data_IF_387074200137
#
_entry.id   IF_387074200137
#
_cell.length_a   1.000
_cell.length_b   1.000
_cell.length_c   1.000
_cell.angle_alpha   90.00
_cell.angle_beta   90.00
_cell.angle_gamma   90.00
#
_symmetry.space_group_name_H-M   'P 1'
#
loop_
_entity.id
_entity.type
_entity.pdbx_description
1 polymer ?
#
# COMPACT_ATOMS: atom_id res chain seq x y z
N UNK A 1 1.17 -7.67 19.44
CA UNK A 1 0.63 -7.78 18.34
C UNK A 1 -0.78 -6.60 17.92
N UNK A 2 -0.13 -5.74 16.79
CA UNK A 2 -0.52 -4.57 16.31
C UNK A 2 -1.43 -4.87 15.11
N UNK A 3 -2.47 -5.93 14.89
CA UNK A 3 -3.13 -6.49 14.03
C UNK A 3 -4.15 -5.68 13.53
N UNK A 4 -4.64 -4.80 14.45
CA UNK A 4 -6.05 -3.81 14.62
C UNK A 4 -5.37 -2.39 13.77
N UNK A 5 -4.41 -2.02 13.75
CA UNK A 5 -3.53 -0.98 13.24
C UNK A 5 -4.00 -1.15 11.45
N UNK A 6 -3.62 -2.90 10.98
CA UNK A 6 -3.02 -3.03 10.04
C UNK A 6 -3.43 -3.23 9.06
N UNK A 7 -5.02 -2.11 9.07
CA UNK A 7 -5.70 -1.97 7.92
C UNK A 7 -5.73 -1.95 6.29
N UNK A 8 -4.84 -2.00 6.27
CA UNK A 8 -4.50 -2.64 4.59
C UNK A 8 -4.76 -3.41 4.18
N UNK A 9 -4.93 -4.68 5.18
CA UNK A 9 -5.48 -5.91 4.89
C UNK A 9 -5.99 -5.86 3.93
N UNK A 10 -7.55 -5.32 4.54
CA UNK A 10 -8.79 -5.10 3.95
C UNK A 10 -8.45 -4.90 2.09
N UNK A 11 -7.81 -4.17 2.04
CA UNK A 11 -7.41 -3.66 0.86
C UNK A 11 -6.60 -4.71 -0.07
N UNK A 12 -5.84 -5.56 0.28
CA UNK A 12 -5.37 -6.82 0.19
C UNK A 12 -6.46 -7.79 -0.44
N UNK A 13 -7.11 -7.98 0.54
CA UNK A 13 -8.37 -8.79 -0.26
C UNK A 13 -9.29 -8.21 -1.74
N UNK A 14 -9.26 -7.12 -1.65
CA UNK A 14 -10.15 -6.63 -2.62
C UNK A 14 -8.74 -6.63 -4.21
N UNK A 15 -7.49 -6.38 -3.70
CA UNK A 15 -6.22 -6.67 -4.77
C UNK A 15 -6.28 -8.17 -4.90
N UNK A 16 -6.68 -9.16 -4.20
CA UNK A 16 -6.78 -10.60 -4.38
C UNK A 16 -7.98 -11.02 -5.64
N UNK A 17 -8.98 -10.03 -5.38
CA UNK A 17 -10.42 -10.54 -6.28
C UNK A 17 -9.44 -9.92 -7.78
N UNK A 18 -9.11 -8.52 -7.93
CA UNK A 18 -8.47 -7.94 -8.69
C UNK A 18 -7.47 -9.34 -9.38
N UNK A 19 -6.63 -9.62 -8.82
CA UNK A 19 -5.71 -10.74 -9.18
C UNK A 19 -5.87 -12.21 -9.88
N UNK A 20 -7.18 -12.44 -9.29
CA UNK A 20 -7.58 -13.66 -9.47
C UNK A 20 -8.46 -13.55 -11.07
N UNK A 21 -9.23 -12.09 -11.31
CA UNK A 21 -9.53 -11.77 -12.63
C UNK A 21 -8.58 -11.83 -13.56
N UNK A 22 -7.75 -10.93 -13.08
CA UNK A 22 -6.49 -10.96 -13.56
C UNK A 22 -5.53 -11.68 -14.78
N UNK A 23 -5.26 -12.92 -13.97
CA UNK A 23 -4.61 -14.27 -14.03
C UNK A 23 -5.57 -14.96 -14.69
N UNK A 24 -6.64 -15.26 -14.36
CA UNK A 24 -7.54 -16.43 -15.09
C UNK A 24 -8.31 -15.67 -16.15
N UNK A 25 -8.50 -14.85 -16.31
CA UNK A 25 -9.60 -14.14 -17.31
C UNK A 25 -11.25 -14.17 -16.81
N UNK A 26 -11.41 -15.12 -16.00
CA UNK A 26 -13.16 -15.07 -15.27
C UNK A 26 -13.60 -14.10 -15.05
N UNK A 27 -14.22 -13.49 -15.43
CA UNK A 27 -14.86 -12.37 -15.02
C UNK A 27 -15.98 -12.71 -14.22
N UNK A 28 -16.39 -13.79 -14.52
CA UNK A 28 -17.90 -13.99 -14.05
C UNK A 28 -18.06 -14.16 -12.67
N UNK A 29 -16.29 -14.49 -11.58
CA UNK A 29 -16.53 -14.15 -10.28
C UNK A 29 -16.67 -12.72 -9.71
N UNK A 30 -17.10 -11.77 -10.41
CA UNK A 30 -17.02 -10.72 -10.24
C UNK A 30 -17.94 -10.25 -9.87
N UNK A 31 -19.28 -10.43 -10.69
CA UNK A 31 -20.89 -10.19 -10.45
C UNK A 31 -21.24 -11.56 -9.95
N UNK A 32 -20.62 -12.75 -9.30
CA UNK A 32 -21.23 -13.92 -8.61
C UNK A 32 -20.89 -13.87 -7.07
N UNK A 33 -19.67 -13.42 -7.19
CA UNK A 33 -19.22 -13.32 -5.68
C UNK A 33 -18.10 -12.14 -4.96
N UNK A 34 -17.58 -11.63 -6.19
CA UNK A 34 -16.80 -10.38 -5.76
C UNK A 34 -16.63 -8.83 -5.10
N UNK A 35 -17.88 -8.64 -6.30
CA UNK A 35 -18.49 -6.85 -5.95
C UNK A 35 -19.17 -6.94 -4.69
N UNK A 36 -19.71 -8.18 -4.09
CA UNK A 36 -20.45 -7.98 -2.90
C UNK A 36 -19.50 -7.58 -1.55
N UNK A 37 -17.93 -8.15 -1.81
CA UNK A 37 -17.06 -7.82 -0.82
C UNK A 37 -16.47 -6.83 -1.11
N UNK A 38 -16.35 -6.40 -1.91
CA UNK A 38 -15.54 -5.01 -2.73
C UNK A 38 -16.39 -3.92 -1.92
N UNK A 39 -18.07 -4.04 -2.04
CA UNK A 39 -18.75 -3.01 -1.75
C UNK A 39 -18.65 -2.70 -0.08
N UNK A 40 -18.57 -3.72 0.35
CA UNK A 40 -18.24 -4.56 1.89
C UNK A 40 -16.77 -3.13 2.22
N UNK A 41 -15.43 -3.68 1.52
CA UNK A 41 -14.36 -3.34 1.35
C UNK A 41 -14.42 -1.37 1.08
N UNK A 42 -14.66 -1.09 -0.07
CA UNK A 42 -15.13 0.18 -0.29
C UNK A 42 -16.06 0.87 1.62
N UNK A 43 -16.98 0.26 1.28
CA UNK A 43 -17.49 1.10 2.71
C UNK A 43 -16.49 1.26 4.06
N UNK A 44 -15.72 -0.03 4.24
CA UNK A 44 -14.95 0.17 5.42
C UNK A 44 -14.05 1.44 5.09
N UNK A 45 -13.35 1.53 4.27
CA UNK A 45 -12.73 2.79 3.77
C UNK A 45 -13.05 4.07 3.62
N UNK A 46 -14.37 3.84 3.37
CA UNK A 46 -15.25 5.36 3.48
C UNK A 46 -15.32 5.50 5.12
N UNK A 47 -15.35 4.88 5.69
CA UNK A 47 -16.01 5.33 7.07
C UNK A 47 -14.71 5.72 7.79
N UNK A 48 -13.61 4.66 7.14
CA UNK A 48 -12.18 4.59 8.14
C UNK A 48 -11.91 5.73 7.95
N UNK A 49 -11.48 6.93 6.83
CA UNK A 49 -11.29 7.89 6.95
C UNK A 49 -11.86 9.35 7.51
N UNK A 50 -11.13 10.31 7.81
CA UNK A 50 -11.25 11.16 8.40
C UNK A 50 -11.49 12.60 7.68
N UNK A 51 -12.38 13.84 7.37
CA UNK A 51 -11.83 14.92 6.79
C UNK A 51 -10.53 15.49 7.54
N UNK A 52 -9.71 16.05 6.66
CA UNK A 52 -8.88 17.03 7.54
C UNK A 52 -9.22 18.74 7.16
N UNK A 53 -9.70 19.63 7.55
CA UNK A 53 -9.64 20.66 7.61
C UNK A 53 -9.03 21.80 7.27
N UNK A 54 -7.45 21.16 7.55
CA UNK A 54 -6.16 21.83 7.84
C UNK A 54 -5.56 21.21 6.33
N UNK A 55 -5.25 20.54 5.94
CA UNK A 55 -5.04 19.34 4.75
C UNK A 55 -5.69 19.60 3.61
N UNK A 56 -7.06 20.20 4.04
CA UNK A 56 -8.46 20.08 2.80
C UNK A 56 -8.79 19.13 1.92
N UNK A 57 -8.15 17.87 2.85
CA UNK A 57 -8.05 16.20 2.07
C UNK A 57 -8.52 15.11 3.21
N UNK A 58 -8.94 13.97 2.65
CA UNK A 58 -8.90 12.76 3.31
C UNK A 58 -7.65 12.39 4.17
N UNK A 59 -7.50 11.82 5.61
CA UNK A 59 -6.73 11.19 6.17
C UNK A 59 -7.17 9.96 6.80
N UNK A 60 -5.95 8.96 6.73
CA UNK A 60 -6.19 7.83 7.79
C UNK A 60 -5.09 8.19 8.86
N UNK A 61 -6.06 7.89 10.33
CA UNK A 61 -4.58 7.98 11.63
C UNK A 61 -4.79 6.99 12.34
N UNK A 62 -3.38 6.91 13.14
CA UNK A 62 -3.42 5.62 13.82
C UNK A 62 -3.29 4.42 12.92
N UNK A 63 -1.95 3.96 12.19
CA UNK A 63 -2.27 2.90 11.57
C UNK A 63 -0.84 2.77 11.59
N UNK A 64 -0.45 0.99 10.95
CA UNK A 64 0.59 0.57 10.90
C UNK A 64 0.70 0.24 9.19
N UNK A 65 1.58 0.47 8.20
CA UNK A 65 2.01 -0.06 7.35
C UNK A 65 2.38 -1.17 6.54
N UNK A 66 2.74 -1.58 5.69
CA UNK A 66 3.93 -2.87 5.54
C UNK A 66 5.11 -2.74 6.34
N UNK A 67 5.74 -1.88 6.31
CA UNK A 67 6.87 -1.66 7.00
C UNK A 67 6.00 -1.64 9.07
N UNK A 68 6.34 -2.87 9.54
CA UNK A 68 6.23 -3.05 11.35
C UNK A 68 7.05 -2.46 11.85
N UNK A 69 8.13 -1.85 11.40
CA UNK A 69 8.99 -0.51 12.12
C UNK A 69 8.18 0.41 12.52
N UNK A 70 7.23 0.97 11.83
CA UNK A 70 6.55 2.00 12.28
C UNK A 70 5.13 1.36 12.83
N UNK A 71 4.64 2.31 14.02
CA UNK A 71 3.39 1.79 14.75
C UNK A 71 2.47 3.17 15.10
N UNK A 72 1.43 3.03 14.65
CA UNK A 72 0.10 3.78 15.26
C UNK A 72 0.63 5.67 14.52
N UNK A 73 1.01 5.63 13.33
CA UNK A 73 1.51 6.98 12.63
C UNK A 73 0.11 7.13 11.78
N UNK A 74 0.49 8.17 11.17
CA UNK A 74 -0.67 8.79 10.57
C UNK A 74 -0.53 9.14 8.88
N UNK A 75 -1.44 8.47 8.17
CA UNK A 75 -1.21 8.70 6.86
C UNK A 75 -0.12 8.01 6.00
N UNK A 76 -0.04 6.36 6.52
CA UNK A 76 0.83 5.71 6.01
C UNK A 76 0.39 5.98 4.09
N UNK A 77 1.57 5.84 3.29
CA UNK A 77 1.18 6.16 2.14
C UNK A 77 0.61 5.11 1.37
N UNK A 78 0.75 3.29 1.61
CA UNK A 78 0.60 2.26 1.45
C UNK A 78 -0.83 2.23 1.77
N UNK A 79 -1.03 2.55 2.96
CA UNK A 79 -2.27 2.35 3.32
C UNK A 79 -3.75 3.40 2.67
N UNK A 80 -3.05 4.65 2.40
CA UNK A 80 -4.18 5.60 2.28
C UNK A 80 -4.43 5.28 0.46
N UNK A 81 -3.07 4.96 -0.10
CA UNK A 81 -3.45 4.54 -1.43
C UNK A 81 -4.15 3.24 -1.93
N UNK A 82 -3.81 2.25 -1.32
CA UNK A 82 -4.45 1.17 -1.30
C UNK A 82 -6.26 1.53 -1.40
N UNK A 83 -6.63 2.37 -0.09
CA UNK A 83 -8.04 2.61 0.54
C UNK A 83 -8.54 3.34 -1.12
N UNK A 84 -7.87 4.50 -1.17
CA UNK A 84 -8.23 5.22 -2.68
C UNK A 84 -8.61 4.10 -3.61
N UNK A 85 -7.35 2.99 -3.72
CA UNK A 85 -7.83 2.55 -5.14
C UNK A 85 -8.64 1.77 -4.70
N UNK A 86 -9.31 0.84 -3.70
CA UNK A 86 -9.92 0.33 -3.54
C UNK A 86 -11.45 0.51 -4.05
N UNK A 87 -11.39 2.08 -3.48
CA UNK A 87 -12.84 2.64 -4.08
C UNK A 87 -13.04 2.12 -5.80
N UNK A 88 -12.03 3.49 -6.20
CA UNK A 88 -12.25 3.45 -7.33
C UNK A 88 -12.46 2.20 -8.13
N UNK A 89 -11.92 0.99 -7.94
CA UNK A 89 -11.79 -0.34 -8.28
C UNK A 89 -13.00 -0.84 -8.06
N UNK A 90 -13.66 -0.71 -7.01
CA UNK A 90 -15.41 -1.11 -6.59
C UNK A 90 -16.13 -0.28 -7.36
N UNK A 91 -16.02 1.36 -7.20
CA UNK A 91 -16.67 2.07 -7.94
C UNK A 91 -16.88 1.50 -9.79
N UNK A 92 -15.46 1.29 -10.33
CA UNK A 92 -15.39 0.75 -11.81
C UNK A 92 -16.25 -0.84 -12.04
N UNK A 93 -16.21 -1.43 -11.21
CA UNK A 93 -16.40 -3.05 -11.39
C UNK A 93 -18.17 -2.67 -10.70
N UNK A 94 -18.94 -1.70 -10.33
CA UNK A 94 -20.37 -1.19 -10.49
C UNK A 94 -20.67 -1.17 -11.41
N UNK A 95 -19.71 -0.43 -12.11
CA UNK A 95 -20.23 0.40 -13.55
C UNK A 95 -20.65 -0.55 -14.79
N UNK A 96 -19.64 -1.85 -14.79
CA UNK A 96 -18.96 -2.65 -15.66
C UNK A 96 -19.90 -3.65 -15.48
N UNK A 97 -20.37 -4.15 -13.87
CA UNK A 97 -21.45 -5.34 -13.79
C UNK A 97 -22.87 -4.71 -14.14
N UNK A 98 -23.19 -3.53 -14.03
CA UNK A 98 -23.94 -2.58 -14.27
C UNK A 98 -24.68 -2.69 -15.86
N UNK A 99 -23.46 -2.91 -16.83
CA UNK A 99 -23.59 -2.82 -18.04
C UNK A 99 -23.49 -4.15 -18.58
N UNK A 100 -22.74 -4.75 -18.15
CA UNK A 100 -22.25 -6.16 -18.91
C UNK A 100 -23.14 -7.53 -18.35
N UNK A 101 -23.92 -7.85 -16.56
CA UNK A 101 -24.29 -8.35 -15.83
C UNK A 101 -25.73 -7.54 -15.20
N UNK A 102 -26.59 -7.11 -15.90
CA UNK A 102 -27.65 -6.87 -14.96
C UNK A 102 -28.74 -6.73 -14.42
N UNK A 103 -28.62 -8.04 -14.42
CA UNK A 103 -29.68 -8.88 -13.40
C UNK A 103 -28.67 -9.03 -11.94
N UNK A 104 -27.66 -9.24 -12.39
CA UNK A 104 -26.60 -9.51 -11.11
C UNK A 104 -26.72 -8.50 -10.22
N UNK A 105 -26.37 -6.81 -11.09
CA UNK A 105 -26.00 -5.90 -10.49
C UNK A 105 -27.01 -5.44 -9.79
N UNK A 106 -28.68 -5.30 -10.40
CA UNK A 106 -29.85 -5.23 -9.80
C UNK A 106 -29.95 -6.32 -8.49
N UNK A 107 -29.68 -7.44 -8.30
CA UNK A 107 -29.63 -8.23 -7.30
C UNK A 107 -28.56 -8.06 -5.83
N UNK A 108 -27.53 -7.31 -6.29
CA UNK A 108 -25.91 -6.98 -5.46
C UNK A 108 -27.07 -5.85 -4.87
N UNK A 109 -27.47 -4.85 -5.55
CA UNK A 109 -27.66 -3.42 -5.30
C UNK A 109 -28.81 -3.62 -4.25
N UNK A 110 -29.84 -4.20 -4.68
CA UNK A 110 -31.04 -4.65 -3.65
C UNK A 110 -30.06 -4.92 -2.58
N UNK A 111 -29.32 -6.36 -2.61
CA UNK A 111 -29.06 -7.00 -1.26
C UNK A 111 -28.37 -6.16 -0.38
N UNK A 112 -27.51 -4.97 -0.64
CA UNK A 112 -26.44 -4.40 0.23
C UNK A 112 -27.05 -2.92 0.38
N UNK A 113 -28.20 -3.05 -0.43
CA UNK A 113 -29.06 -1.69 0.04
C UNK A 113 -27.95 -0.19 -0.68
N UNK A 114 -27.15 -0.40 -1.34
CA UNK A 114 -26.23 0.53 -2.13
C UNK A 114 -27.42 1.50 -2.85
N UNK A 115 -26.96 2.89 -2.67
CA UNK A 115 -27.69 3.94 -3.79
C UNK A 115 -26.58 5.04 -4.22
N UNK A 116 -26.98 5.69 -4.83
CA UNK A 116 -26.27 6.65 -5.52
C UNK A 116 -25.52 7.83 -5.06
N UNK A 117 -26.23 8.51 -4.08
CA UNK A 117 -25.26 9.25 -3.11
C UNK A 117 -24.41 8.96 -1.81
N UNK A 118 -24.41 7.25 -1.57
CA UNK A 118 -23.06 6.81 -0.87
C UNK A 118 -22.01 6.56 -2.16
N UNK A 119 -22.28 6.14 -3.26
CA UNK A 119 -21.47 6.12 -4.55
C UNK A 119 -20.78 7.22 -4.64
N UNK A 120 -21.74 8.44 -4.95
CA UNK A 120 -20.59 10.09 -4.50
C UNK A 120 -19.58 9.92 -3.76
N UNK A 121 -20.18 10.09 -2.62
CA UNK A 121 -19.32 9.59 -1.09
C UNK A 121 -17.87 9.17 -1.70
N UNK A 122 -18.31 7.89 -1.86
CA UNK A 122 -17.11 6.98 -1.97
C UNK A 122 -16.03 8.24 -2.97
N UNK A 123 -16.73 8.34 -4.08
CA UNK A 123 -15.59 8.95 -5.37
C UNK A 123 -14.70 10.26 -4.39
N UNK A 124 -15.82 11.15 -3.39
CA UNK A 124 -15.37 12.44 -3.56
C UNK A 124 -14.43 11.86 -2.24
N UNK A 125 -14.25 10.94 -1.45
CA UNK A 125 -13.23 10.55 -0.51
C UNK A 125 -11.97 9.85 -1.85
N UNK A 126 -12.53 9.47 -2.26
CA UNK A 126 -11.05 9.13 -3.31
C UNK A 126 -10.50 10.14 -3.90
N UNK A 127 -11.25 11.14 -4.72
CA UNK A 127 -10.15 11.77 -5.66
C UNK A 127 -9.60 13.13 -4.93
N UNK A 128 -10.13 12.84 -3.21
CA UNK A 128 -9.63 13.70 -2.15
C UNK A 128 -8.70 13.13 -1.25
N UNK A 129 -8.12 12.10 -1.51
CA UNK A 129 -7.48 11.53 -0.32
C UNK A 129 -5.78 11.89 -0.43
N UNK A 130 -5.70 12.08 0.70
CA UNK A 130 -3.99 12.63 1.36
C UNK A 130 -3.31 11.58 0.73
N UNK A 131 -2.15 12.21 0.14
CA UNK A 131 -0.96 11.39 0.37
C UNK A 131 0.75 12.35 0.66
N UNK A 132 1.12 11.90 1.68
CA UNK A 132 2.54 12.67 1.96
C UNK A 132 3.66 12.53 0.91
N UNK A 133 4.25 13.96 0.90
CA UNK A 133 5.01 14.17 -0.37
C UNK A 133 5.99 15.07 0.12
N UNK A 134 6.99 14.81 -0.48
CA UNK A 134 8.10 16.13 -0.27
C UNK A 134 8.59 16.03 -1.77
N UNK A 135 8.27 17.80 -1.83
CA UNK A 135 8.89 18.46 -2.67
C UNK A 135 10.05 18.56 -3.32
N UNK A 136 10.89 19.01 -2.28
CA UNK A 136 12.20 19.08 -2.04
C UNK A 136 13.28 17.74 -2.34
N UNK A 137 12.64 16.48 -1.71
CA UNK A 137 13.16 15.58 -2.40
C UNK A 137 12.40 15.12 -4.13
N UNK A 138 11.41 15.06 -4.22
CA UNK A 138 10.39 15.03 -5.20
C UNK A 138 10.38 13.60 -4.72
N UNK A 139 9.87 13.01 -3.43
CA UNK A 139 9.59 11.51 -3.19
C UNK A 139 8.01 11.59 -2.38
N UNK A 140 7.38 9.95 -2.16
CA UNK A 140 6.57 10.19 -1.55
C UNK A 140 6.56 9.49 0.08
N UNK A 141 6.51 10.21 0.90
CA UNK A 141 7.17 10.05 2.18
C UNK A 141 5.92 8.91 2.54
N UNK A 142 6.67 8.00 3.35
CA UNK A 142 6.08 6.41 4.04
C UNK A 142 4.68 6.71 4.88
N UNK A 143 4.94 7.83 6.08
CA UNK A 143 4.17 8.50 6.92
C UNK A 143 4.52 10.16 6.89
N UNK A 144 3.61 10.52 7.39
CA UNK A 144 3.42 12.05 8.12
C UNK A 144 4.49 12.29 9.46
N UNK A 145 5.66 13.04 9.24
CA UNK A 145 6.56 12.98 10.59
C UNK A 145 8.21 11.99 9.63
N UNK A 146 7.93 11.71 8.61
CA UNK A 146 9.22 10.81 8.10
C UNK A 146 10.36 11.10 8.66
N UNK A 147 10.41 12.49 7.91
CA UNK A 147 11.70 13.36 7.55
C UNK A 147 12.20 13.85 8.83
N UNK A 148 11.16 14.03 9.59
CA UNK A 148 11.52 14.50 11.29
C UNK A 148 12.66 13.38 11.99
N UNK A 149 12.98 12.33 10.85
CA UNK A 149 13.75 11.54 12.24
C UNK A 149 14.93 11.37 11.49
N UNK A 150 16.28 10.85 12.52
CA UNK A 150 17.46 11.16 12.05
C UNK A 150 17.51 10.04 11.06
N UNK A 151 18.12 10.69 9.99
CA UNK A 151 17.88 9.92 8.44
C UNK A 151 19.47 9.36 8.18
N UNK A 152 20.01 8.63 8.96
CA UNK A 152 20.98 7.95 9.18
C UNK A 152 21.15 6.58 7.98
N UNK A 153 21.84 6.94 7.26
CA UNK A 153 21.79 5.62 5.93
C UNK A 153 22.16 4.05 6.40
N UNK A 154 21.51 3.22 6.06
CA UNK A 154 21.99 1.61 6.69
C UNK A 154 23.22 1.50 6.23
N UNK A 155 23.97 2.05 5.31
CA UNK A 155 25.39 1.85 4.74
C UNK A 155 26.20 2.70 5.92
N UNK A 156 25.75 3.55 7.00
CA UNK A 156 26.80 4.43 7.68
C UNK A 156 26.63 3.57 9.05
N UNK A 157 25.34 2.41 9.12
CA UNK A 157 25.05 2.33 10.41
C UNK A 157 26.07 0.68 10.74
N UNK A 158 26.59 1.21 11.70
CA UNK A 158 27.46 0.30 12.63
C UNK A 158 27.47 -1.25 12.63
N UNK A 159 27.86 -2.21 12.00
CA UNK A 159 27.30 -3.30 11.25
C UNK A 159 27.47 -4.37 12.83
N UNK A 160 27.85 -3.70 13.70
CA UNK A 160 27.59 -4.86 15.34
C UNK A 160 26.29 -4.36 15.79
N UNK A 161 25.46 -3.20 15.44
CA UNK A 161 23.98 -3.10 15.83
C UNK A 161 22.96 -3.35 14.58
N UNK A 162 23.44 -4.64 14.18
CA UNK A 162 23.11 -5.47 13.21
C UNK A 162 22.32 -6.71 13.58
N UNK A 163 21.78 -7.49 13.88
CA UNK A 163 19.70 -7.09 13.03
C UNK A 163 19.50 -6.40 14.50
N UNK A 164 18.96 -5.07 13.63
CA UNK A 164 18.36 -3.75 14.90
C UNK A 164 17.24 -4.39 15.43
N UNK A 165 16.25 -5.14 15.06
CA UNK A 165 15.10 -5.84 16.28
C UNK A 165 15.58 -6.90 17.39
N UNK A 166 17.26 -7.24 17.43
CA UNK A 166 17.73 -7.94 18.28
C UNK A 166 18.80 -7.01 18.88
N UNK A 167 19.37 -5.47 18.65
CA UNK A 167 19.76 -4.97 19.48
C UNK A 167 19.77 -3.41 20.11
N UNK A 168 18.27 -3.29 19.51
CA UNK A 168 17.79 -2.21 19.56
C UNK A 168 16.53 -2.35 20.16
N UNK A 169 16.37 -1.14 21.31
CA UNK A 169 14.71 -1.24 21.85
C UNK A 169 13.54 -1.14 20.68
N UNK A 170 12.72 -0.96 21.11
CA UNK A 170 11.50 -1.23 20.20
C UNK A 170 11.06 0.45 19.95
N UNK A 171 11.51 1.14 21.11
CA UNK A 171 11.26 2.55 21.19
C UNK A 171 12.32 3.38 20.01
N UNK A 172 13.73 2.47 20.15
CA UNK A 172 15.01 3.08 19.13
C UNK A 172 14.40 2.99 17.90
N UNK A 173 13.88 1.90 17.74
CA UNK A 173 13.39 1.47 16.39
C UNK A 173 12.28 2.11 15.52
N UNK A 174 11.17 2.58 16.25
CA UNK A 174 10.22 3.56 15.99
C UNK A 174 10.47 4.66 15.66
N UNK A 175 11.46 5.53 16.21
CA UNK A 175 11.97 6.91 16.02
C UNK A 175 13.28 6.55 14.89
N UNK A 176 13.54 5.58 14.27
CA UNK A 176 14.83 5.64 13.50
C UNK A 176 13.86 5.62 11.81
N UNK A 177 14.83 5.94 10.57
CA UNK A 177 14.14 5.98 9.51
C UNK A 177 13.73 4.45 8.63
N UNK A 178 14.32 3.27 9.37
CA UNK A 178 14.87 2.13 8.91
C UNK A 178 13.50 1.19 8.80
N UNK A 179 13.66 0.72 7.81
CA UNK A 179 12.74 0.17 7.00
C UNK A 179 12.88 -1.65 6.60
N UNK A 180 12.06 -2.37 7.94
CA UNK A 180 12.35 -3.54 7.43
C UNK A 180 11.87 -4.65 6.55
N UNK A 181 10.57 -4.23 6.01
CA UNK A 181 10.67 -4.64 4.27
C UNK A 181 9.31 -3.68 3.63
N UNK A 182 9.48 -3.39 2.73
CA UNK A 182 9.01 -2.71 1.57
C UNK A 182 7.69 -2.49 2.07
N UNK A 183 7.61 -0.82 2.41
CA UNK A 183 5.84 -0.01 2.53
C UNK A 183 5.82 0.69 1.57
N UNK A 184 6.15 1.70 0.82
CA UNK A 184 6.42 3.12 -0.42
C UNK A 184 6.49 1.93 -1.27
N UNK A 185 7.17 1.03 -1.31
CA UNK A 185 7.76 0.11 -2.38
C UNK A 185 7.01 -0.81 -2.60
N UNK A 186 6.41 -1.27 -1.86
CA UNK A 186 4.77 -2.34 -1.95
C UNK A 186 4.18 -2.13 -2.82
N UNK A 187 3.53 -0.49 -2.48
CA UNK A 187 2.79 0.24 -3.18
C UNK A 187 2.86 0.52 -4.60
N UNK A 188 4.36 0.71 -5.11
CA UNK A 188 4.55 0.84 -6.76
C UNK A 188 4.89 -0.75 -7.12
N UNK A 189 5.40 -1.64 -6.16
CA UNK A 189 4.90 -2.78 -7.23
C UNK A 189 3.23 -3.61 -7.47
N UNK A 190 2.95 -3.25 -6.97
CA UNK A 190 0.71 -3.38 -6.54
C UNK A 190 0.52 -2.42 -7.87
N UNK A 191 0.76 -1.03 -7.78
CA UNK A 191 0.66 0.07 -8.81
C UNK A 191 1.81 0.18 -9.59
N UNK A 192 2.55 -0.40 -10.06
CA UNK A 192 3.94 -0.25 -10.89
C UNK A 192 2.96 1.15 -12.44
N UNK A 193 2.28 0.72 -12.99
CA UNK A 193 1.80 1.17 -14.22
C UNK A 193 0.61 2.46 -13.55
N UNK A 194 0.55 3.16 -12.91
CA UNK A 194 0.16 4.07 -12.02
C UNK A 194 1.03 5.17 -12.24
N UNK A 195 2.95 4.77 -12.00
CA UNK A 195 3.67 5.92 -11.69
C UNK A 195 4.68 5.81 -13.20
N UNK A 196 5.06 6.71 -13.09
CA UNK A 196 6.21 6.88 -14.00
C UNK A 196 7.55 6.12 -13.83
N UNK A 197 8.51 5.83 -14.78
CA UNK A 197 9.80 5.25 -14.30
C UNK A 197 10.52 6.02 -13.05
N UNK A 198 10.13 7.48 -13.75
CA UNK A 198 11.53 8.13 -13.11
C UNK A 198 10.68 8.43 -11.53
N UNK A 199 9.68 7.98 -11.07
CA UNK A 199 9.46 8.17 -10.15
C UNK A 199 9.60 7.24 -9.04
N UNK A 200 9.60 5.98 -9.82
CA UNK A 200 9.34 4.69 -8.88
C UNK A 200 11.35 4.66 -8.98
N UNK A 201 11.82 4.85 -9.57
CA UNK A 201 13.90 5.38 -9.38
C UNK A 201 14.04 6.12 -8.26
N UNK A 202 13.52 7.43 -8.28
CA UNK A 202 13.87 8.15 -7.03
C UNK A 202 13.30 7.92 -5.70
N UNK A 203 12.15 7.06 -5.67
CA UNK A 203 11.76 6.54 -4.54
C UNK A 203 12.47 5.10 -4.56
N UNK A 204 12.52 4.55 -4.99
CA UNK A 204 13.46 3.12 -4.94
C UNK A 204 15.00 3.79 -4.40
N UNK A 205 15.65 4.83 -5.19
CA UNK A 205 17.08 4.86 -4.30
C UNK A 205 16.54 5.35 -2.66
N UNK A 206 15.91 5.89 -2.35
CA UNK A 206 15.34 6.80 -1.25
C UNK A 206 15.28 6.04 -0.46
N UNK A 207 14.22 4.80 -0.84
CA UNK A 207 14.08 4.03 0.59
C UNK A 207 15.18 2.85 0.89
N UNK A 208 15.36 2.13 -0.21
CA UNK A 208 16.64 1.19 -0.82
C UNK A 208 17.50 1.91 0.34
N UNK A 209 18.54 2.77 0.80
CA UNK A 209 19.38 3.46 1.43
C UNK A 209 18.94 3.25 3.03
N UNK A 210 17.48 3.55 3.19
CA UNK A 210 16.72 2.93 4.88
C UNK A 210 16.47 1.87 4.82
N UNK A 211 16.30 0.42 3.68
CA UNK A 211 16.25 -0.57 3.89
C UNK A 211 17.18 -1.46 4.66
N UNK A 212 16.73 -1.73 6.14
CA UNK A 212 17.87 -2.88 6.39
C UNK A 212 17.74 -4.64 5.98
N UNK A 213 16.40 -4.72 5.57
CA UNK A 213 16.20 -6.01 5.12
C UNK A 213 16.24 -7.40 5.95
N UNK A 214 15.56 -6.88 7.07
CA UNK A 214 15.36 -7.73 8.65
C UNK A 214 14.42 -8.47 8.30
N UNK A 215 13.82 -9.02 6.83
CA UNK A 215 12.44 -9.83 6.71
C UNK A 215 12.43 -10.79 5.75
N UNK A 216 12.31 -11.72 5.17
CA UNK A 216 12.17 -12.42 4.53
C UNK A 216 11.70 -11.95 3.19
N UNK A 217 10.29 -10.95 3.75
CA UNK A 217 9.38 -10.44 2.37
C UNK A 217 10.27 -9.81 1.35
N UNK A 218 10.75 -8.67 2.30
CA UNK A 218 11.80 -7.22 1.68
C UNK A 218 12.53 -8.05 0.52
N UNK A 219 13.06 -8.55 0.63
CA UNK A 219 14.45 -8.77 -0.85
C UNK A 219 13.54 -8.96 -2.23
N UNK A 220 12.09 -9.57 -1.84
CA UNK A 220 11.29 -10.22 -3.42
C UNK A 220 11.17 -8.41 -4.17
N UNK A 221 9.90 -7.84 -3.16
CA UNK A 221 9.59 -6.77 -3.64
C UNK A 221 10.66 -5.43 -4.48
N UNK A 222 12.17 -5.95 -3.51
CA UNK A 222 13.05 -4.76 -4.22
C UNK A 222 13.78 -5.37 -5.45
N UNK A 223 13.65 -6.80 -5.40
CA UNK A 223 14.14 -7.27 -6.60
C UNK A 223 13.81 -7.34 -7.64
N UNK A 224 12.02 -7.30 -7.90
CA UNK A 224 10.98 -6.90 -8.79
C UNK A 224 11.76 -5.39 -9.46
N UNK A 225 11.23 -4.40 -8.40
CA UNK A 225 11.40 -3.36 -8.66
C UNK A 225 12.71 -2.88 -8.89
N UNK A 226 14.20 -3.27 -8.85
CA UNK A 226 15.66 -3.04 -9.27
C UNK A 226 15.52 -3.65 -10.50
N UNK A 227 14.98 -4.48 -10.99
CA UNK A 227 14.64 -5.47 -12.35
C UNK A 227 13.81 -4.55 -13.51
N UNK A 228 12.90 -3.71 -12.95
CA UNK A 228 12.04 -3.08 -13.70
C UNK A 228 12.70 -1.69 -14.08
N UNK A 229 13.47 -1.44 -12.99
CA UNK A 229 14.33 0.20 -12.98
C UNK A 229 15.88 -0.42 -13.80
N UNK A 230 16.15 -1.36 -14.30
CA UNK A 230 17.56 -1.70 -15.16
C UNK A 230 18.60 -2.28 -14.39
N UNK A 231 18.18 -2.12 -13.06
CA UNK A 231 19.40 -2.07 -12.00
C UNK A 231 19.75 -3.47 -11.81
N UNK A 232 19.97 -4.47 -12.65
CA UNK A 232 20.16 -5.85 -13.06
C UNK A 232 21.15 -6.79 -11.95
N UNK A 233 21.94 -6.30 -11.54
CA UNK A 233 23.00 -6.49 -10.53
C UNK A 233 22.51 -7.03 -9.67
N UNK A 234 21.58 -5.50 -8.63
CA UNK A 234 21.04 -5.55 -7.69
C UNK A 234 19.58 -6.50 -7.34
N UNK A 235 18.82 -6.57 -8.75
CA UNK A 235 17.55 -7.37 -8.66
C UNK A 235 18.10 -8.79 -8.88
N UNK A 236 19.31 -9.28 -9.21
CA UNK A 236 19.96 -10.88 -9.49
C UNK A 236 20.76 -10.87 -7.37
N UNK A 237 21.10 -9.90 -7.32
CA UNK A 237 21.42 -10.10 -5.61
C UNK A 237 20.39 -10.04 -4.90
N UNK A 238 19.35 -9.94 -4.64
CA UNK A 238 17.83 -9.73 -3.80
C UNK A 238 17.06 -11.09 -4.54
N UNK A 239 17.32 -11.52 -5.95
CA UNK A 239 16.62 -12.65 -6.72
C UNK A 239 17.10 -13.82 -5.39
N UNK A 240 18.63 -13.92 -5.43
CA UNK A 240 19.18 -15.42 -5.01
C UNK A 240 19.24 -14.66 -3.21
N UNK A 241 19.02 -13.60 -2.75
CA UNK A 241 18.52 -13.98 -0.90
C UNK A 241 17.17 -14.27 -1.18
N UNK A 242 16.16 -14.04 -2.01
CA UNK A 242 15.21 -14.63 -1.86
C UNK A 242 14.89 -15.51 -1.69
N UNK A 243 15.64 -16.67 -2.93
CA UNK A 243 15.24 -18.08 -3.58
C UNK A 243 16.52 -19.40 -2.53
N UNK A 244 17.31 -18.26 -1.52
CA UNK A 244 17.72 -18.99 -0.53
C UNK A 244 17.01 -19.03 0.93
N UNK A 245 16.17 -18.12 1.05
CA UNK A 245 15.27 -18.31 2.11
C UNK A 245 15.01 -19.35 2.77
N UNK A 246 14.89 -19.65 3.78
CA UNK A 246 14.21 -21.20 4.63
C UNK A 246 14.92 -22.51 4.02
N UNK A 247 16.25 -22.08 3.42
CA UNK A 247 16.89 -23.08 2.96
C UNK A 247 17.92 -23.58 4.01
#
# INVERSE_FOLDING_TARGET
>A
EITFEEIHRNGAIAFAIFNYYRFTGDYSYIPEKGLEVLIGIARFWHQRVNFSTDKNKYVILGVTGPNEYENNVNNNFYTNYIAKWCIDYTYEQIQKVSLEYPTDHKRIIEKVNLNNTELQSWKKVADNMYFPFSEELNVYLQQDGFLDKELVRVADLDRSQRPINQKWSWDRILRSPYIKQADVLQCFYFFEDHFTKEELNRNFEFYESFTVHESSLSPCVHSIQAAVLDKMEMAYTFYLRTSRLDL
#
